data_IF_010586392852
#
_entry.id   IF_010586392852
#
_cell.length_a   1.000
_cell.length_b   1.000
_cell.length_c   1.000
_cell.angle_alpha   90.00
_cell.angle_beta   90.00
_cell.angle_gamma   90.00
#
_symmetry.space_group_name_H-M   'P 1'
#
loop_
_entity.id
_entity.type
_entity.pdbx_description
1 polymer ?
#
# COMPACT_ATOMS: atom_id res chain seq x y z
N UNK A 1 1.04 -12.57 -15.56
CA UNK A 1 2.29 -12.85 -14.45
C UNK A 1 1.41 -14.06 -13.36
N UNK A 2 2.16 -14.47 -13.02
CA UNK A 2 1.87 -15.85 -12.17
C UNK A 2 1.92 -15.29 -10.65
N UNK A 3 0.78 -15.10 -10.25
CA UNK A 3 0.42 -15.00 -8.57
C UNK A 3 0.26 -16.15 -8.13
N UNK A 4 1.30 -16.06 -7.23
CA UNK A 4 0.62 -16.88 -6.06
C UNK A 4 -0.13 -16.71 -4.85
N UNK A 5 -0.48 -15.47 -5.37
CA UNK A 5 -1.44 -15.02 -4.12
C UNK A 5 -2.93 -15.67 -4.64
N UNK A 6 -3.52 -16.55 -3.73
CA UNK A 6 -5.08 -16.20 -4.33
C UNK A 6 -5.65 -14.87 -3.61
N UNK A 7 -6.25 -13.89 -4.91
CA UNK A 7 -6.71 -12.65 -5.09
C UNK A 7 -8.10 -12.79 -3.97
N UNK A 8 -8.92 -13.70 -4.46
CA UNK A 8 -10.16 -13.88 -3.62
C UNK A 8 -9.91 -13.94 -1.69
N UNK A 9 -9.05 -14.55 -1.62
CA UNK A 9 -8.80 -15.01 -0.08
C UNK A 9 -7.71 -13.57 0.24
N UNK A 10 -6.98 -13.31 -0.42
CA UNK A 10 -6.70 -11.98 0.24
C UNK A 10 -7.57 -10.44 0.52
N UNK A 11 -8.00 -10.91 -0.51
CA UNK A 11 -9.65 -9.81 -0.29
C UNK A 11 -10.40 -9.61 0.81
N UNK A 12 -9.99 -11.29 1.12
CA UNK A 12 -11.18 -11.24 2.46
C UNK A 12 -10.57 -10.96 3.59
N UNK A 13 -9.08 -10.90 3.57
CA UNK A 13 -8.32 -10.55 4.71
C UNK A 13 -8.39 -9.32 4.85
N UNK A 14 -7.95 -8.45 3.60
CA UNK A 14 -8.00 -6.94 3.92
C UNK A 14 -9.69 -6.14 3.62
N UNK A 15 -10.77 -6.95 3.72
CA UNK A 15 -11.78 -6.80 4.20
C UNK A 15 -11.51 -6.84 5.62
N UNK A 16 -11.71 -7.52 6.14
CA UNK A 16 -11.61 -7.74 7.69
C UNK A 16 -10.67 -6.96 8.27
N UNK A 17 -9.67 -7.11 7.74
CA UNK A 17 -8.49 -5.38 8.16
C UNK A 17 -9.11 -4.13 8.29
N UNK A 18 -10.03 -3.71 7.49
CA UNK A 18 -10.24 -2.73 7.13
C UNK A 18 -11.73 -2.64 8.11
N UNK A 19 -12.49 -3.44 8.22
CA UNK A 19 -13.37 -3.64 9.48
C UNK A 19 -12.98 -2.99 10.52
N UNK A 20 -11.91 -3.79 11.40
CA UNK A 20 -11.30 -3.49 12.76
C UNK A 20 -10.53 -1.91 12.54
N UNK A 21 -9.53 -1.71 11.25
CA UNK A 21 -8.94 -0.50 11.65
C UNK A 21 -9.38 0.60 11.29
N UNK A 22 -10.42 0.38 10.00
CA UNK A 22 -10.91 1.65 9.04
C UNK A 22 -9.78 2.33 8.52
N UNK A 23 -8.33 1.51 8.14
CA UNK A 23 -7.26 1.74 7.47
C UNK A 23 -7.54 1.09 5.93
N UNK A 24 -7.04 2.08 4.94
CA UNK A 24 -6.88 1.01 4.02
C UNK A 24 -5.62 0.69 3.13
N UNK A 25 -5.90 -0.30 3.01
CA UNK A 25 -4.58 -1.27 2.71
C UNK A 25 -4.21 -1.42 1.48
N UNK A 26 -3.20 -1.74 0.42
CA UNK A 26 -2.72 -2.35 -0.80
C UNK A 26 -1.67 -3.56 -0.65
N UNK A 27 -1.64 -4.25 -1.45
CA UNK A 27 -0.61 -5.08 -1.88
C UNK A 27 0.20 -5.13 -2.75
N UNK A 28 1.93 -5.16 -3.06
CA UNK A 28 2.10 -4.78 -4.40
C UNK A 28 2.84 -6.87 -4.52
N UNK A 29 2.75 -6.69 -6.11
CA UNK A 29 4.17 -7.98 -6.13
C UNK A 29 5.36 -7.27 -6.04
N UNK A 30 6.08 -8.83 -6.40
CA UNK A 30 7.86 -8.66 -6.83
C UNK A 30 7.91 -7.66 -7.60
N UNK A 31 6.91 -7.14 -8.89
CA UNK A 31 7.27 -6.19 -9.69
C UNK A 31 7.27 -4.76 -9.27
N UNK A 32 6.38 -4.40 -7.99
CA UNK A 32 5.71 -3.37 -7.52
C UNK A 32 4.26 -2.65 -7.85
N UNK A 33 3.45 -3.76 -8.87
CA UNK A 33 2.68 -3.70 -9.24
C UNK A 33 1.42 -4.15 -8.04
N UNK A 34 0.18 -2.81 -8.34
CA UNK A 34 -0.18 -3.09 -7.30
C UNK A 34 -1.36 -4.56 -7.59
N UNK A 35 -1.64 -5.71 -6.51
CA UNK A 35 -2.69 -6.83 -6.88
C UNK A 35 -3.76 -6.37 -6.40
N UNK A 36 -3.85 -5.86 -5.09
CA UNK A 36 -5.11 -5.54 -4.78
C UNK A 36 -4.70 -4.82 -3.49
N UNK A 37 -6.61 -4.02 -3.16
CA UNK A 37 -6.61 -2.76 -2.14
C UNK A 37 -8.05 -2.98 -1.62
N UNK A 38 -8.35 -2.92 -0.17
CA UNK A 38 -9.29 -2.53 0.38
C UNK A 38 -9.66 -1.65 1.16
N UNK A 39 -10.59 -0.64 0.94
CA UNK A 39 -11.32 -0.58 -0.45
C UNK A 39 -10.66 -0.29 -1.26
N UNK A 40 -11.68 -0.60 -2.65
CA UNK A 40 -10.72 -0.50 -3.53
C UNK A 40 -10.70 1.05 -4.48
N UNK A 41 -11.80 1.72 -4.03
CA UNK A 41 -11.87 3.27 -3.79
C UNK A 41 -11.24 3.97 -3.28
N UNK A 42 -10.45 4.60 -3.70
CA UNK A 42 -9.29 6.14 -2.85
C UNK A 42 -10.06 6.60 -2.44
N UNK A 43 -9.24 7.71 -1.13
CA UNK A 43 -10.52 8.52 -0.64
C UNK A 43 -10.33 9.85 -1.69
N UNK A 44 -11.22 10.38 -0.90
CA UNK A 44 -11.71 11.52 -2.06
C UNK A 44 -10.43 12.19 -2.55
N UNK A 45 -9.59 12.65 -1.31
CA UNK A 45 -8.15 13.45 -1.50
C UNK A 45 -7.03 13.03 -2.59
N UNK A 46 -6.96 11.82 -2.32
CA UNK A 46 -6.33 11.03 -3.48
C UNK A 46 -6.68 10.92 -5.05
N UNK A 47 -8.40 11.25 -5.05
CA UNK A 47 -8.77 10.80 -6.53
C UNK A 47 -8.97 12.58 -6.86
N UNK A 48 -8.79 13.24 -6.30
CA UNK A 48 -7.79 14.71 -6.64
C UNK A 48 -6.87 14.34 -6.83
N UNK A 49 -6.24 14.10 -5.92
CA UNK A 49 -4.60 14.69 -6.75
C UNK A 49 -4.01 14.01 -7.97
N UNK A 50 -4.73 12.62 -7.92
CA UNK A 50 -5.13 11.76 -9.50
C UNK A 50 -5.42 12.34 -10.50
N UNK A 51 -5.95 13.15 -10.14
CA UNK A 51 -7.09 13.58 -11.87
C UNK A 51 -6.30 14.18 -12.31
N UNK A 52 -5.39 15.06 -12.52
CA UNK A 52 -4.16 15.24 -13.46
C UNK A 52 -2.83 14.26 -13.49
N UNK A 53 -2.46 14.59 -14.55
CA UNK A 53 -0.99 13.53 -14.91
C UNK A 53 0.10 13.94 -13.67
N UNK A 54 0.49 15.03 -13.48
CA UNK A 54 1.61 15.22 -12.59
C UNK A 54 1.44 14.35 -11.10
N UNK A 55 -0.28 14.54 -10.56
CA UNK A 55 -0.31 14.09 -9.82
C UNK A 55 -0.43 12.01 -9.79
N UNK A 56 -1.18 11.88 -10.72
CA UNK A 56 -0.82 10.35 -11.26
C UNK A 56 0.76 10.04 -10.75
N UNK A 57 1.69 10.94 -11.85
CA UNK A 57 3.09 10.56 -12.02
C UNK A 57 3.39 10.79 -10.75
N UNK A 58 3.41 11.62 -9.71
CA UNK A 58 3.77 11.71 -8.64
C UNK A 58 3.68 10.64 -7.64
N UNK A 59 2.00 9.97 -7.26
CA UNK A 59 1.62 8.79 -6.99
C UNK A 59 2.23 7.73 -7.21
N UNK A 60 2.49 7.31 -8.43
CA UNK A 60 3.24 6.29 -9.09
C UNK A 60 5.03 6.26 -8.78
N UNK A 61 5.32 7.10 -8.63
CA UNK A 61 7.00 7.61 -8.18
C UNK A 61 7.09 7.08 -7.04
N UNK A 62 6.13 7.94 -6.05
CA UNK A 62 6.30 7.53 -4.47
C UNK A 62 5.96 6.14 -4.29
N UNK A 63 5.11 5.32 -4.59
CA UNK A 63 4.46 4.21 -5.02
C UNK A 63 5.79 3.17 -4.92
N UNK A 64 6.80 3.24 -6.06
CA UNK A 64 7.78 2.45 -6.74
C UNK A 64 8.69 2.66 -5.68
N UNK A 65 9.04 4.37 -5.03
CA UNK A 65 10.30 4.25 -4.33
C UNK A 65 10.09 3.76 -3.14
N UNK A 66 8.96 3.49 -2.44
CA UNK A 66 8.57 3.05 -0.83
C UNK A 66 8.36 1.50 -1.19
N UNK A 67 8.17 1.27 -2.12
CA UNK A 67 8.75 -0.43 -2.28
C UNK A 67 9.80 -1.18 -2.71
N UNK A 68 10.56 -0.31 -3.05
CA UNK A 68 12.23 -0.70 -3.40
C UNK A 68 13.00 0.19 -1.88
N UNK A 69 12.36 0.25 -1.32
CA UNK A 69 12.93 0.69 0.07
C UNK A 69 12.53 -0.40 1.00
N UNK A 70 11.40 -0.56 1.03
CA UNK A 70 10.50 -2.01 1.70
C UNK A 70 11.41 -3.10 1.29
N UNK A 71 11.72 -3.59 0.33
CA UNK A 71 12.58 -4.65 -0.41
C UNK A 71 13.97 -4.96 0.44
N UNK A 72 14.73 -3.88 0.77
CA UNK A 72 15.60 -3.80 1.44
C UNK A 72 15.61 -3.71 2.95
N UNK A 73 14.38 -4.08 3.32
CA UNK A 73 14.00 -3.54 5.06
C UNK A 73 13.21 -5.13 5.47
N UNK A 74 13.89 -5.26 6.36
CA UNK A 74 12.63 -6.25 7.85
C UNK A 74 11.98 -6.01 8.63
N UNK A 75 11.89 -4.35 8.64
CA UNK A 75 10.90 -3.79 9.55
C UNK A 75 10.08 -2.72 8.34
N UNK A 76 8.67 -2.43 8.78
CA UNK A 76 8.12 -1.13 8.42
C UNK A 76 8.70 -0.12 8.50
N UNK A 77 8.56 0.68 6.94
CA UNK A 77 9.15 1.98 6.38
C UNK A 77 7.73 2.84 6.75
N UNK A 78 7.96 4.01 7.55
CA UNK A 78 7.09 4.58 7.73
C UNK A 78 7.47 6.18 6.95
N UNK A 79 6.30 6.69 6.46
CA UNK A 79 6.88 7.85 5.33
C UNK A 79 5.55 8.79 4.98
N UNK A 80 5.72 9.83 4.27
CA UNK A 80 5.33 10.57 3.86
C UNK A 80 4.89 10.69 2.17
N UNK A 81 3.81 10.36 1.91
CA UNK A 81 3.71 10.20 -0.26
C UNK A 81 3.99 11.96 -0.59
N UNK A 82 3.83 11.81 -1.76
CA UNK A 82 4.55 13.33 -2.23
C UNK A 82 3.17 14.18 -2.05
N UNK A 83 1.67 13.99 -1.72
CA UNK A 83 0.83 14.95 -1.34
C UNK A 83 0.76 15.37 0.09
N UNK A 84 2.08 14.37 1.16
CA UNK A 84 1.69 14.70 2.58
C UNK A 84 1.27 13.86 3.56
N UNK A 85 0.70 12.32 2.71
CA UNK A 85 -0.13 11.90 3.85
C UNK A 85 0.65 10.87 4.63
N UNK A 86 0.74 10.15 5.60
CA UNK A 86 1.78 9.29 6.43
C UNK A 86 0.83 7.73 5.56
N UNK A 87 2.31 7.34 5.35
CA UNK A 87 1.82 6.19 5.24
C UNK A 87 3.05 4.69 5.49
N UNK A 88 2.38 3.82 6.01
CA UNK A 88 3.69 2.45 6.24
C UNK A 88 3.32 1.45 5.25
N UNK A 89 4.62 1.07 4.71
CA UNK A 89 4.83 -0.32 3.90
C UNK A 89 6.20 -1.20 4.56
N UNK A 90 5.82 -2.12 4.14
CA UNK A 90 6.38 -3.62 4.88
C UNK A 90 6.99 -4.79 3.73
N UNK A 91 8.06 -5.34 3.82
CA UNK A 91 8.07 -6.39 3.11
C UNK A 91 7.16 -7.73 3.59
N UNK A 92 6.69 -8.55 3.13
CA UNK A 92 6.32 -9.99 3.45
C UNK A 92 6.77 -11.33 2.50
N UNK A 93 7.37 -12.28 2.58
CA UNK A 93 8.27 -13.45 1.84
C UNK A 93 7.15 -14.21 2.12
N UNK A 94 6.55 -14.52 0.97
CA UNK A 94 5.97 -16.08 0.92
C UNK A 94 7.09 -16.97 0.13
N UNK A 95 7.43 -17.79 1.21
CA UNK A 95 8.79 -18.48 0.33
C UNK A 95 9.76 -17.79 -0.03
N UNK A 96 10.09 -17.61 -1.45
CA UNK A 96 11.36 -17.06 -1.88
C UNK A 96 10.10 -15.97 -2.56
N UNK A 97 9.39 -15.32 -2.37
CA UNK A 97 8.23 -14.79 -3.29
C UNK A 97 7.98 -13.55 -2.12
N UNK A 98 8.26 -12.24 -2.88
CA UNK A 98 8.34 -11.24 -1.90
C UNK A 98 7.17 -10.17 -2.52
N UNK A 99 6.00 -9.82 -1.45
CA UNK A 99 5.28 -9.19 -2.06
C UNK A 99 5.35 -7.90 -0.46
N UNK A 100 4.80 -6.86 -0.97
CA UNK A 100 4.64 -5.35 -0.40
C UNK A 100 3.10 -5.55 0.21
N UNK A 101 3.25 -4.63 1.26
CA UNK A 101 1.91 -4.42 2.17
C UNK A 101 1.93 -2.99 2.82
N UNK A 102 1.35 -2.30 2.02
CA UNK A 102 1.69 -1.06 2.11
C UNK A 102 0.04 -0.37 2.72
N UNK A 103 0.39 -0.19 4.38
CA UNK A 103 -0.99 0.51 5.16
C UNK A 103 -1.08 2.62 4.75
N UNK A 104 -2.00 2.46 3.80
CA UNK A 104 -2.45 3.47 3.62
C UNK A 104 -3.01 4.66 4.42
N UNK A 105 -2.32 6.22 4.29
CA UNK A 105 -3.04 7.20 5.33
C UNK A 105 -3.50 7.28 6.98
N UNK A 106 -2.47 6.80 7.46
CA UNK A 106 -2.01 6.84 8.76
C UNK A 106 -2.75 8.12 9.51
N UNK A 107 -3.49 8.31 9.86
CA UNK A 107 -4.65 9.78 10.03
C UNK A 107 -4.15 10.13 11.66
N UNK A 108 -3.91 9.25 12.35
CA UNK A 108 -3.21 9.57 13.99
C UNK A 108 -2.05 8.23 13.95
N UNK A 109 -0.91 8.76 13.70
CA UNK A 109 0.34 7.92 13.95
C UNK A 109 0.57 7.49 15.61
N UNK A 110 0.06 8.61 16.49
CA UNK A 110 0.05 8.63 17.97
C UNK A 110 -0.67 7.49 18.64
N UNK A 111 -1.64 7.01 17.39
CA UNK A 111 -2.63 5.99 18.61
C UNK A 111 -2.36 4.85 17.98
N UNK A 112 -1.57 4.75 16.58
CA UNK A 112 -0.83 3.75 16.12
C UNK A 112 0.32 2.95 16.77
N UNK A 113 1.43 4.27 17.27
CA UNK A 113 2.23 3.68 17.81
C UNK A 113 2.03 3.75 19.85
#
# INVERSE_FOLDING_TARGET
>A
MYSVFNIEQLQEVLKDFHEITRIRITVFDDTFQEIVSYPEQRPAFCQIIRSCDNGCLGCALCDQHACQVASSRTSAYIYQCHAGLTEAIMPLYIGNVLAVIMINHLKNLKLVL
#
